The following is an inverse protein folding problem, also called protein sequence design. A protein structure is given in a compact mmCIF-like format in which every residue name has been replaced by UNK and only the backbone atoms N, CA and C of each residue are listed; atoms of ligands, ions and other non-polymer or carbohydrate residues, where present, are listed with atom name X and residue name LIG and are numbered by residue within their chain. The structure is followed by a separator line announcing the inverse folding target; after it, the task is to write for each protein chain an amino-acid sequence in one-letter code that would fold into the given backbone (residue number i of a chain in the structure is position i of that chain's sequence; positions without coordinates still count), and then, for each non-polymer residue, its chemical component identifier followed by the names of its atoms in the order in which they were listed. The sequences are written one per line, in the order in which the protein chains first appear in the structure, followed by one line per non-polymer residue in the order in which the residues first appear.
data_IF_775242428365
#
_entry.id   IF_775242428365
#
_cell.length_a   1.000
_cell.length_b   1.000
_cell.length_c   1.000
_cell.angle_alpha   90.00
_cell.angle_beta   90.00
_cell.angle_gamma   90.00
#
_symmetry.space_group_name_H-M   'P 1'
#
loop_
_entity.id
_entity.type
_entity.pdbx_description
1 polymer ?
#
# COMPACT_ATOMS: atom_id res chain seq x y z
N UNK A 1 4.41 11.13 -13.36
CA UNK A 1 3.73 10.08 -13.52
C UNK A 1 2.54 9.76 -13.95
N UNK A 2 1.97 10.66 -14.78
CA UNK A 2 0.49 10.53 -15.22
C UNK A 2 0.27 9.38 -15.97
N UNK A 3 0.53 9.35 -16.33
CA UNK A 3 0.52 7.72 -16.72
C UNK A 3 -0.33 6.28 -16.54
N UNK A 4 -0.11 6.78 -14.75
CA UNK A 4 -0.40 5.35 -14.51
C UNK A 4 -2.51 5.61 -14.42
N UNK A 5 -3.11 4.30 -14.10
CA UNK A 5 -4.48 4.47 -14.56
C UNK A 5 -4.67 3.22 -13.64
N UNK A 6 -5.17 4.40 -12.73
CA UNK A 6 -6.33 3.42 -11.07
C UNK A 6 -7.47 2.77 -11.67
N UNK A 7 -7.83 1.54 -11.09
CA UNK A 7 -9.25 0.97 -11.22
C UNK A 7 -9.74 0.53 -10.23
N UNK A 8 -8.96 0.47 -8.87
CA UNK A 8 -9.17 -0.79 -7.78
C UNK A 8 -10.34 -0.94 -7.61
N UNK A 9 -9.85 -2.31 -8.32
CA UNK A 9 -11.16 -3.49 -8.63
C UNK A 9 -11.59 -4.06 -7.03
N UNK A 10 -10.63 -4.25 -6.83
CA UNK A 10 -10.28 -5.13 -5.33
C UNK A 10 -11.60 -4.23 -4.18
N UNK A 11 -11.48 -2.74 -4.41
CA UNK A 11 -12.36 -2.09 -3.58
C UNK A 11 -13.84 -2.33 -3.99
N UNK A 12 -13.61 -1.99 -5.02
CA UNK A 12 -15.01 -2.05 -6.18
C UNK A 12 -16.12 -3.38 -6.15
N UNK A 13 -15.11 -4.74 -5.90
CA UNK A 13 -16.18 -5.83 -5.76
C UNK A 13 -16.05 -6.34 -4.65
N UNK A 14 -14.98 -6.21 -3.63
CA UNK A 14 -14.87 -7.20 -2.37
C UNK A 14 -15.91 -5.80 -0.97
N UNK A 15 -16.47 -6.67 0.17
CA UNK A 15 -17.12 -6.01 0.89
C UNK A 15 -16.17 -4.95 1.35
N UNK A 16 -16.14 -3.68 1.71
CA UNK A 16 -15.17 -2.66 2.11
C UNK A 16 -16.20 -2.27 4.08
N UNK A 17 -14.49 -2.43 5.00
CA UNK A 17 -15.36 -1.97 6.23
C UNK A 17 -15.67 -0.95 6.12
N UNK A 18 -17.26 -0.24 6.65
CA UNK A 18 -17.75 0.74 6.89
C UNK A 18 -16.98 1.94 7.84
N UNK A 19 -16.75 1.21 8.93
CA UNK A 19 -15.72 2.20 9.75
C UNK A 19 -14.10 2.46 8.73
N UNK A 20 -14.56 3.99 9.00
CA UNK A 20 -13.10 4.51 8.45
C UNK A 20 -12.15 5.57 9.53
N UNK A 21 -12.71 5.19 11.15
CA UNK A 21 -11.94 5.88 12.15
C UNK A 21 -10.57 5.16 12.35
N UNK A 22 -9.85 5.79 12.57
CA UNK A 22 -8.51 5.39 13.85
C UNK A 22 -8.73 3.85 14.62
N UNK A 23 -7.41 3.05 14.69
CA UNK A 23 -7.38 2.35 15.54
C UNK A 23 -8.11 0.87 15.21
N UNK A 24 -7.28 0.49 16.25
CA UNK A 24 -7.30 -1.60 15.69
C UNK A 24 -8.07 -2.07 16.35
N UNK A 25 -9.08 -2.89 15.31
CA UNK A 25 -10.26 -3.49 15.54
C UNK A 25 -10.46 -4.54 14.60
N UNK A 26 -11.29 -5.43 15.03
CA UNK A 26 -12.28 -6.79 14.69
C UNK A 26 -12.74 -6.14 12.86
N UNK A 27 -12.36 -6.67 11.96
CA UNK A 27 -13.23 -6.38 10.57
C UNK A 27 -14.02 -7.44 10.38
N UNK A 28 -14.98 -7.33 9.83
CA UNK A 28 -16.05 -8.61 9.06
C UNK A 28 -16.10 -7.68 7.60
N UNK A 29 -15.18 -7.61 6.94
CA UNK A 29 -15.20 -7.23 5.67
C UNK A 29 -13.97 -7.23 5.17
N UNK A 30 -13.33 -7.29 3.92
CA UNK A 30 -12.03 -7.70 2.80
C UNK A 30 -11.15 -6.63 3.12
N UNK A 31 -11.27 -5.43 3.62
CA UNK A 31 -10.55 -4.52 3.66
C UNK A 31 -10.71 -3.83 4.05
N UNK A 32 -10.19 -2.47 4.63
CA UNK A 32 -10.34 -1.02 5.32
C UNK A 32 -9.54 0.07 4.67
N UNK A 33 -10.43 1.17 4.57
CA UNK A 33 -9.66 2.51 3.92
C UNK A 33 -8.73 2.64 4.91
N UNK A 34 -7.32 3.22 4.57
CA UNK A 34 -6.86 3.61 5.35
C UNK A 34 -5.89 4.49 5.17
N UNK A 35 -5.34 5.68 5.34
CA UNK A 35 -4.51 7.19 4.74
C UNK A 35 -2.72 6.27 5.40
N UNK A 36 -1.77 6.75 4.45
CA UNK A 36 -0.50 6.37 5.24
C UNK A 36 0.02 7.36 5.78
N UNK A 37 0.58 7.03 6.51
CA UNK A 37 1.03 8.17 7.53
C UNK A 37 2.45 8.97 7.10
N UNK A 38 3.28 10.14 7.00
CA UNK A 38 3.68 10.00 6.81
C UNK A 38 5.09 10.29 6.64
N UNK A 39 5.72 10.33 6.42
CA UNK A 39 7.56 10.20 6.76
C UNK A 39 8.32 11.36 6.56
N UNK A 40 9.15 12.12 7.70
CA UNK A 40 9.85 12.94 7.50
C UNK A 40 11.41 12.60 6.35
N UNK A 41 11.28 13.79 5.19
CA UNK A 41 11.80 13.95 4.04
C UNK A 41 12.40 12.53 3.59
N UNK A 42 11.06 12.16 2.79
CA UNK A 42 11.26 10.80 1.92
C UNK A 42 12.23 10.85 0.77
N UNK A 43 12.89 10.03 0.84
CA UNK A 43 14.09 10.32 -0.44
C UNK A 43 14.14 8.91 -1.16
N UNK A 44 14.97 8.71 -2.38
CA UNK A 44 14.88 7.09 -3.24
C UNK A 44 16.11 6.95 -3.11
N UNK A 45 16.44 5.79 -2.47
CA UNK A 45 17.42 5.09 -2.34
C UNK A 45 17.63 3.74 -3.59
N UNK A 46 16.90 3.14 -4.17
CA UNK A 46 16.93 2.33 -5.37
C UNK A 46 15.69 2.09 -5.79
N UNK A 47 15.56 1.63 -7.06
CA UNK A 47 14.28 0.91 -7.24
C UNK A 47 15.04 0.13 -8.99
N UNK A 48 13.56 -0.83 -8.89
CA UNK A 48 13.75 -1.67 -9.89
C UNK A 48 12.99 -0.89 -11.30
N UNK A 49 14.28 -1.00 -12.26
CA UNK A 49 14.19 -0.24 -13.93
C UNK A 49 13.74 -0.91 -14.31
N UNK A 50 12.92 -2.32 -14.33
CA UNK A 50 12.10 -3.35 -15.20
C UNK A 50 11.02 -3.20 -14.66
N UNK A 51 10.84 -2.97 -13.55
CA UNK A 51 9.47 -3.02 -12.82
C UNK A 51 9.05 -1.64 -13.33
N UNK A 52 9.63 -0.66 -13.17
CA UNK A 52 9.03 1.04 -13.32
C UNK A 52 8.79 1.10 -15.11
N UNK A 53 9.76 0.23 -16.25
CA UNK A 53 9.22 -0.10 -17.85
C UNK A 53 8.00 -0.43 -17.92
N UNK A 54 7.99 -1.97 -16.56
CA UNK A 54 6.35 -2.72 -16.61
C UNK A 54 4.82 -1.43 -16.41
N UNK A 55 5.25 -0.48 -15.42
CA UNK A 55 4.47 0.52 -14.81
C UNK A 55 4.70 1.81 -15.69
N UNK A 56 5.30 1.95 -16.84
CA UNK A 56 5.45 2.86 -17.63
C UNK A 56 5.97 4.30 -17.23
N UNK A 57 6.76 3.93 -15.94
CA UNK A 57 7.40 5.03 -15.56
C UNK A 57 8.59 5.55 -15.73
N UNK A 58 8.39 6.89 -16.56
CA UNK A 58 9.80 7.09 -17.12
C UNK A 58 11.36 7.15 -16.17
N UNK A 59 12.11 7.12 -16.44
CA UNK A 59 13.68 7.86 -15.99
C UNK A 59 13.20 9.16 -15.05
N UNK A 60 12.71 10.13 -15.37
CA UNK A 60 12.58 11.77 -15.60
C UNK A 60 11.18 11.42 -13.94
N UNK A 61 10.42 10.61 -14.62
CA UNK A 61 9.16 10.17 -13.08
C UNK A 61 9.81 9.32 -11.65
N UNK A 62 10.68 8.46 -11.91
CA UNK A 62 11.44 8.27 -10.97
C UNK A 62 12.01 8.97 -10.11
N UNK A 63 13.29 9.81 -11.10
CA UNK A 63 13.78 10.87 -10.47
C UNK A 63 13.16 12.10 -10.30
N UNK A 64 11.79 12.62 -10.04
CA UNK A 64 11.38 13.73 -9.71
C UNK A 64 11.37 13.47 -8.02
N UNK A 65 10.70 14.63 -7.70
CA UNK A 65 10.99 14.79 -5.93
C UNK A 65 9.45 14.08 -5.75
N UNK A 66 8.61 14.21 -6.72
CA UNK A 66 6.95 13.71 -5.94
C UNK A 66 7.19 12.34 -6.10
N UNK A 67 7.98 11.44 -6.70
CA UNK A 67 8.27 10.21 -6.88
C UNK A 67 8.37 9.69 -5.30
N UNK A 68 9.23 10.34 -4.80
CA UNK A 68 9.34 10.15 -3.08
C UNK A 68 8.53 10.54 -2.45
N UNK A 69 7.80 11.49 -2.56
CA UNK A 69 6.59 11.94 -1.99
C UNK A 69 5.30 10.75 -1.89
N UNK A 70 5.14 10.13 -2.92
CA UNK A 70 3.96 9.40 -2.94
C UNK A 70 5.03 8.03 -2.87
N UNK A 71 5.85 7.22 -2.84
CA UNK A 71 5.99 5.86 -2.26
C UNK A 71 7.06 6.00 -1.38
N UNK A 72 6.64 7.13 -0.34
CA UNK A 72 7.01 7.49 0.58
C UNK A 72 5.42 7.61 1.90
N UNK A 73 4.30 7.40 0.56
CA UNK A 73 3.20 8.01 1.89
C UNK A 73 3.17 9.42 2.30
N UNK A 74 3.72 10.41 1.63
CA UNK A 74 3.72 11.83 1.60
C UNK A 74 2.82 12.56 1.19
N UNK A 75 2.55 11.61 -0.26
CA UNK A 75 1.31 12.03 -1.73
C UNK A 75 0.77 10.98 -1.88
N UNK A 76 -0.66 11.31 -2.33
CA UNK A 76 -1.60 10.50 -3.65
C UNK A 76 -1.54 10.93 -4.96
N UNK A 77 -1.45 10.02 -5.54
CA UNK A 77 -1.57 10.74 -7.47
C UNK A 77 -3.44 10.41 -7.32
N UNK A 78 -3.74 11.29 -8.68
CA UNK A 78 -5.11 10.79 -8.67
C UNK A 78 -5.70 9.78 -9.11
N UNK A 79 -6.87 9.06 -8.44
CA UNK A 79 -6.83 7.52 -8.63
C UNK A 79 -6.42 6.82 -7.60
N UNK A 80 -5.97 6.88 -6.75
CA UNK A 80 -5.11 6.09 -5.45
C UNK A 80 -6.48 6.47 -4.33
N UNK A 81 -6.85 5.18 -4.10
CA UNK A 81 -8.13 4.82 -2.91
C UNK A 81 -7.02 3.93 -1.89
N UNK A 82 -6.61 4.52 -1.25
CA UNK A 82 -5.76 3.51 0.10
C UNK A 82 -6.47 3.03 1.29
N UNK A 83 -6.08 1.61 0.91
CA UNK A 83 -6.81 0.60 1.61
C UNK A 83 -5.71 -0.50 2.36
N UNK A 84 -6.39 -0.92 3.55
CA UNK A 84 -5.32 -2.61 4.12
C UNK A 84 -6.13 -3.86 3.92
N UNK A 85 -5.58 -4.95 3.38
CA UNK A 85 -6.72 -5.84 3.00
C UNK A 85 -6.46 -6.84 4.58
N UNK A 86 -7.95 -6.99 4.94
CA UNK A 86 -8.49 -8.19 6.01
C UNK A 86 -8.29 -9.70 5.50
N UNK A 87 -7.37 -10.42 6.32
CA UNK A 87 -7.21 -11.94 6.07
C UNK A 87 -6.88 -12.27 7.21
N UNK A 88 -6.94 -13.77 7.86
CA UNK A 88 -6.70 -14.63 8.50
C UNK A 88 -5.27 -15.73 8.16
N UNK A 89 -5.29 -16.36 9.23
CA UNK A 89 -4.09 -17.51 9.01
C UNK A 89 -3.29 -18.04 10.23
N UNK A 90 -3.31 -19.44 9.76
CA UNK A 90 -2.12 -20.14 10.68
C UNK A 90 -0.96 -19.76 11.11
N UNK A 91 -0.64 -19.23 12.35
CA UNK A 91 0.99 -19.23 12.31
C UNK A 91 1.42 -19.89 13.40
N UNK A 92 2.62 -20.40 12.68
CA UNK A 92 3.54 -21.66 13.39
C UNK A 92 2.46 -22.90 13.93
N UNK A 93 1.58 -23.20 13.30
CA UNK A 93 0.56 -24.54 13.44
C UNK A 93 -0.25 -24.04 14.29
N UNK A 94 -0.65 -23.11 14.67
CA UNK A 94 -2.20 -22.12 15.29
C UNK A 94 -3.09 -21.10 14.74
N UNK A 95 -4.24 -21.29 14.42
CA UNK A 95 -4.96 -20.73 13.65
C UNK A 95 -4.92 -18.77 14.97
N UNK A 96 -4.60 -18.33 14.15
CA UNK A 96 -4.01 -16.79 14.60
C UNK A 96 -5.23 -15.84 14.72
N UNK A 97 -6.24 -16.55 14.25
CA UNK A 97 -7.62 -15.56 14.27
C UNK A 97 -7.19 -14.46 13.25
N UNK A 98 -7.64 -13.16 13.05
CA UNK A 98 -7.76 -12.10 12.28
C UNK A 98 -6.78 -11.53 12.18
N UNK A 99 -5.58 -11.56 11.20
CA UNK A 99 -4.28 -10.73 10.42
C UNK A 99 -4.92 -9.62 9.55
N UNK A 100 -4.28 -9.23 8.59
CA UNK A 100 -4.69 -8.43 7.78
C UNK A 100 -3.01 -7.40 7.26
N UNK A 101 -2.99 -6.65 6.97
CA UNK A 101 -1.79 -5.82 6.17
C UNK A 101 -1.71 -4.70 7.48
N UNK A 102 -1.08 -5.28 8.37
CA UNK A 102 -0.89 -4.56 9.43
C UNK A 102 0.38 -3.26 9.98
N UNK A 103 0.81 -3.41 8.93
CA UNK A 103 1.86 -2.34 8.88
C UNK A 103 2.24 -2.25 6.94
N UNK A 104 1.23 -2.50 5.89
CA UNK A 104 1.31 -1.97 4.51
C UNK A 104 -0.02 -1.61 4.10
N UNK A 105 -0.06 -0.90 3.46
CA UNK A 105 -0.83 0.23 2.76
C UNK A 105 -1.05 -0.27 1.27
N UNK A 106 -2.12 -0.56 0.84
CA UNK A 106 -1.91 -1.10 -0.79
C UNK A 106 -2.91 0.65 -1.24
N UNK A 107 -1.61 1.24 -1.95
CA UNK A 107 -2.32 2.81 -2.95
C UNK A 107 -3.12 2.93 -3.88
N UNK A 108 -3.14 1.91 -4.41
CA UNK A 108 -4.40 1.36 -5.53
C UNK A 108 -3.83 0.38 -6.33
N UNK A 109 -4.86 0.05 -7.17
CA UNK A 109 -4.61 -0.80 -8.27
C UNK A 109 -4.81 0.12 -9.66
N UNK A 110 -3.19 -0.18 -10.09
CA UNK A 110 -3.43 0.14 -11.49
C UNK A 110 -3.30 -0.24 -12.48
N UNK A 111 -3.94 -0.52 -13.74
CA UNK A 111 -3.58 -1.06 -14.94
C UNK A 111 -2.20 -0.36 -15.70
N UNK A 112 -1.38 -1.62 -16.52
CA UNK A 112 -0.11 -1.21 -17.33
C UNK A 112 -0.58 -1.02 -18.60
N UNK A 113 0.42 -1.06 -19.76
CA UNK A 113 0.17 -0.13 -21.24
C UNK A 113 -0.48 -1.70 -21.51
N UNK A 114 -0.85 -2.85 -21.31
CA UNK A 114 -1.25 -3.81 -22.02
C UNK A 114 -2.44 -4.29 -21.13
N UNK A 115 -3.09 -3.50 -20.09
CA UNK A 115 -4.12 -3.90 -19.42
C UNK A 115 -3.69 -4.73 -18.30
N UNK A 116 -2.89 -5.26 -17.90
CA UNK A 116 -2.22 -5.93 -16.38
C UNK A 116 -2.17 -5.15 -15.10
N UNK A 117 -3.09 -5.36 -14.33
CA UNK A 117 -3.13 -4.95 -13.08
C UNK A 117 -2.14 -5.26 -12.55
N UNK A 118 -1.45 -4.16 -11.42
CA UNK A 118 -0.84 -4.21 -10.12
C UNK A 118 -1.19 -3.53 -9.61
N UNK A 119 -1.20 -4.19 -8.06
CA UNK A 119 -1.15 -3.68 -7.18
C UNK A 119 0.18 -2.63 -6.45
N UNK A 120 -0.02 -1.44 -5.99
CA UNK A 120 0.79 -0.42 -5.42
C UNK A 120 0.46 -1.18 -4.07
N UNK A 121 1.34 -1.78 -2.93
CA UNK A 121 1.19 -1.99 -2.07
C UNK A 121 2.62 -1.38 -1.47
N UNK A 122 2.27 -0.17 -0.10
CA UNK A 122 3.84 0.59 0.36
C UNK A 122 3.78 -0.43 1.44
N UNK A 123 4.69 -0.77 1.97
CA UNK A 123 5.27 -1.76 3.46
C UNK A 123 6.18 -0.27 4.02
N UNK A 124 5.36 -0.76 5.29
CA UNK A 124 5.50 0.68 6.63
C UNK A 124 5.11 1.86 6.75
N UNK A 125 4.28 2.09 5.62
CA UNK A 125 2.84 2.94 5.06
C UNK A 125 2.29 3.47 6.74
N UNK A 126 2.73 3.05 8.09
CA UNK A 126 1.93 3.49 9.16
C UNK A 126 1.04 2.10 9.70
N UNK A 127 0.26 2.67 10.72
CA UNK A 127 -0.52 1.86 11.95
C UNK A 127 -1.93 1.21 10.84
N UNK A 128 -2.67 0.27 11.14
CA UNK A 128 -3.72 -0.06 10.25
C UNK A 128 -4.92 -0.70 11.13
N UNK A 129 -6.19 -1.18 10.82
CA UNK A 129 -6.87 -1.49 11.72
C UNK A 129 -6.18 -2.95 12.17
N UNK A 130 -5.13 -3.04 11.63
CA UNK A 130 -4.78 -4.84 11.65
C UNK A 130 -2.81 -4.59 12.42
N UNK A 131 -3.19 -3.75 12.70
CA UNK A 131 -1.66 -3.94 13.12
C UNK A 131 -1.32 -4.08 14.81
N UNK A 132 -2.25 -4.18 15.20
CA UNK A 132 -1.95 -5.77 16.78
C UNK A 132 -1.24 -4.21 17.52
N UNK A 133 -0.54 -5.37 17.59
CA UNK A 133 0.51 -4.25 18.84
C UNK A 133 2.13 -3.41 18.20
N UNK A 134 1.93 -3.42 16.96
CA UNK A 134 3.17 -3.16 16.20
C UNK A 134 3.11 -1.65 15.75
N UNK A 135 3.52 -0.81 15.53
CA UNK A 135 3.91 0.54 15.23
C UNK A 135 3.84 0.80 13.75
N UNK A 136 3.56 -0.26 12.71
CA UNK A 136 2.92 -0.09 11.20
C UNK A 136 4.63 0.38 10.54
N UNK A 137 5.45 0.30 11.08
CA UNK A 137 6.75 0.55 9.93
C UNK A 137 7.70 -0.17 9.83
N UNK A 138 8.34 0.03 8.61
CA UNK A 138 9.45 -0.96 8.25
C UNK A 138 10.90 -0.03 8.44
N UNK A 139 11.73 -0.69 9.18
CA UNK A 139 13.18 -0.15 8.66
C UNK A 139 14.03 -0.40 8.01
N UNK A 140 14.94 0.12 7.20
CA UNK A 140 15.57 0.00 6.12
C UNK A 140 16.18 -0.92 5.91
N UNK A 141 16.71 -1.58 6.95
CA UNK A 141 17.44 -2.64 6.97
C UNK A 141 16.82 -3.73 6.22
N UNK A 142 15.31 -3.79 6.72
CA UNK A 142 14.05 -4.97 6.27
C UNK A 142 13.64 -4.31 4.71
N UNK A 143 13.80 -3.49 4.42
CA UNK A 143 13.25 -2.68 3.05
C UNK A 143 14.09 -3.50 2.17
N UNK A 144 15.18 -3.37 2.31
CA UNK A 144 16.69 -3.94 1.57
C UNK A 144 16.25 -5.08 1.04
N UNK A 145 16.51 -5.70 2.42
CA UNK A 145 16.48 -7.30 2.18
C UNK A 145 15.17 -7.53 1.51
#
# INVERSE_FOLDING_TARGET
MEGLRFDNRFLAELPGDPDTGPGIRQVEAAWSRVQPTPVAAPRLVAYSREMADILGLSEADVRSPEFAQVFGGNALLPGMDPFAANYGGHQFGHWAGQLGDGRAITLGETLDTHGRRWELQLKGAGPTPYSRSADGRAVLRSSIR
#
